data_IF_438314256523
#
_entry.id   IF_438314256523
#
_cell.length_a   1.000
_cell.length_b   1.000
_cell.length_c   1.000
_cell.angle_alpha   90.00
_cell.angle_beta   90.00
_cell.angle_gamma   90.00
#
_symmetry.space_group_name_H-M   'P 1'
#
loop_
_entity.id
_entity.type
_entity.pdbx_description
1 polymer ?
#
# COMPACT_ATOMS: atom_id res chain seq x y z
N UNK A 1 -24.10 27.30 -5.53
CA UNK A 1 -23.59 26.84 -4.21
C UNK A 1 -22.24 27.62 -4.56
N UNK A 2 -21.33 28.57 -3.91
CA UNK A 2 -19.99 28.56 -3.78
C UNK A 2 -19.64 27.43 -3.58
N UNK A 3 -18.26 27.77 -3.81
CA UNK A 3 -17.00 26.79 -3.91
C UNK A 3 -16.44 27.19 -3.20
N UNK A 4 -16.44 27.06 -1.87
CA UNK A 4 -15.27 28.14 -0.53
C UNK A 4 -14.14 26.90 -0.21
N UNK A 5 -13.56 27.29 -1.52
CA UNK A 5 -11.76 26.85 -1.63
C UNK A 5 -11.06 27.73 -0.39
N UNK A 6 -11.14 26.85 0.51
CA UNK A 6 -10.00 26.53 1.73
C UNK A 6 -9.31 26.09 1.43
N UNK A 7 -8.48 26.55 0.24
CA UNK A 7 -7.03 25.78 0.62
C UNK A 7 -6.08 25.99 1.85
N UNK A 8 -6.39 24.95 2.48
CA UNK A 8 -5.55 24.63 3.39
C UNK A 8 -4.12 25.14 3.21
N UNK A 9 -3.78 26.71 3.95
CA UNK A 9 -2.76 27.40 4.13
C UNK A 9 -1.20 26.54 4.56
N UNK A 10 -0.74 25.60 3.62
CA UNK A 10 0.33 25.01 4.12
C UNK A 10 1.43 25.54 5.05
N UNK A 11 0.86 25.84 6.45
CA UNK A 11 2.16 26.07 7.68
C UNK A 11 2.96 25.67 7.16
N UNK A 12 4.59 26.01 6.67
CA UNK A 12 5.75 25.89 6.81
C UNK A 12 5.86 24.49 7.46
N UNK A 13 6.51 23.37 7.19
CA UNK A 13 6.61 22.22 8.29
C UNK A 13 7.76 22.49 8.76
N UNK A 14 7.83 22.54 10.72
CA UNK A 14 8.38 23.02 11.58
C UNK A 14 9.47 22.11 11.75
N UNK A 15 10.61 22.28 11.36
CA UNK A 15 12.10 21.45 10.91
C UNK A 15 12.03 21.38 12.77
N UNK A 16 11.83 20.31 13.28
CA UNK A 16 12.42 20.05 14.38
C UNK A 16 13.85 19.22 14.42
N UNK A 17 14.72 19.37 15.15
CA UNK A 17 16.37 19.33 15.03
C UNK A 17 16.30 17.74 15.35
N UNK A 18 16.80 16.63 14.56
CA UNK A 18 17.20 15.12 15.38
C UNK A 18 18.53 15.61 15.45
N UNK A 19 18.93 15.63 17.02
CA UNK A 19 19.92 15.46 17.27
C UNK A 19 20.59 14.00 17.18
N UNK A 20 20.33 13.05 17.16
CA UNK A 20 20.55 11.63 17.30
C UNK A 20 19.50 10.91 16.52
N UNK A 21 20.46 10.10 15.67
CA UNK A 21 19.47 8.86 15.06
C UNK A 21 20.47 7.23 15.24
N UNK A 22 19.75 6.50 15.45
CA UNK A 22 20.15 5.58 16.17
C UNK A 22 19.48 3.98 15.44
N UNK A 23 19.93 2.67 14.61
CA UNK A 23 19.04 1.98 14.25
C UNK A 23 19.62 0.77 15.29
N UNK A 24 18.49 0.51 15.92
CA UNK A 24 18.61 -0.46 16.95
C UNK A 24 18.12 -1.75 16.68
N UNK A 25 17.59 -2.48 15.56
CA UNK A 25 17.19 -3.60 15.02
C UNK A 25 17.35 -3.74 13.55
N UNK A 26 18.00 -4.64 12.86
CA UNK A 26 17.63 -4.90 11.20
C UNK A 26 17.70 -6.10 11.02
N UNK A 27 16.97 -6.29 10.09
CA UNK A 27 16.48 -7.79 8.94
C UNK A 27 16.50 -7.35 8.13
N UNK A 28 16.37 -8.02 7.16
CA UNK A 28 16.07 -8.39 5.56
C UNK A 28 14.79 -7.79 5.16
N UNK A 29 13.98 -7.50 6.09
CA UNK A 29 12.62 -7.10 5.63
C UNK A 29 12.42 -5.26 6.31
N UNK A 30 12.72 -5.36 7.41
CA UNK A 30 12.69 -3.50 7.63
C UNK A 30 13.78 -3.23 8.85
N UNK A 31 14.34 -2.03 9.07
CA UNK A 31 15.04 -1.48 9.96
C UNK A 31 14.02 -1.07 10.70
N UNK A 32 14.74 -0.80 12.10
CA UNK A 32 13.98 -0.39 13.43
C UNK A 32 14.60 0.50 14.62
N UNK A 33 14.45 1.81 14.91
CA UNK A 33 15.56 2.74 15.20
C UNK A 33 14.53 3.72 16.35
N UNK A 34 15.35 4.99 16.69
CA UNK A 34 14.87 5.89 16.98
C UNK A 34 15.81 7.40 16.58
N UNK A 35 15.16 8.07 16.38
CA UNK A 35 15.48 9.96 16.42
C UNK A 35 15.50 10.64 18.08
N UNK A 36 16.19 10.82 18.56
CA UNK A 36 16.67 11.77 19.59
C UNK A 36 16.16 13.31 19.01
N UNK A 37 14.94 13.75 18.92
CA UNK A 37 14.54 15.32 18.51
C UNK A 37 14.38 16.40 19.37
N UNK A 38 14.82 17.59 19.08
CA UNK A 38 14.19 18.85 20.23
C UNK A 38 12.82 19.41 20.20
N UNK A 39 12.34 19.25 20.59
CA UNK A 39 10.99 19.48 20.27
C UNK A 39 10.53 20.90 20.66
N UNK A 40 9.78 21.92 19.83
CA UNK A 40 9.04 22.90 19.88
C UNK A 40 9.34 23.97 21.68
N UNK A 41 9.28 23.34 22.83
CA UNK A 41 9.45 22.90 23.50
C UNK A 41 10.49 23.45 24.51
N UNK A 42 11.72 23.14 23.72
CA UNK A 42 12.83 23.03 24.29
C UNK A 42 13.21 21.56 24.55
N UNK A 43 12.23 20.73 25.36
CA UNK A 43 12.93 19.28 25.58
C UNK A 43 13.29 18.47 24.84
N UNK A 44 13.63 16.96 24.81
CA UNK A 44 14.13 16.22 23.84
C UNK A 44 13.41 15.07 24.06
N UNK A 45 13.14 14.40 22.50
CA UNK A 45 12.36 13.25 22.90
C UNK A 45 12.62 11.81 22.28
N UNK A 46 12.94 10.55 22.50
CA UNK A 46 13.20 9.74 21.20
C UNK A 46 11.52 9.30 20.90
N UNK A 47 11.86 9.57 19.32
CA UNK A 47 10.64 8.71 18.33
C UNK A 47 11.00 7.67 17.72
N UNK A 48 10.51 6.52 18.13
CA UNK A 48 10.50 5.27 17.61
C UNK A 48 10.12 5.05 16.00
N UNK A 49 10.82 4.41 15.00
CA UNK A 49 10.10 4.11 13.96
C UNK A 49 10.98 2.90 13.50
N UNK A 50 10.15 2.25 12.24
CA UNK A 50 10.63 0.73 11.07
C UNK A 50 10.23 1.57 10.21
N UNK A 51 11.38 1.32 9.44
CA UNK A 51 11.60 1.87 7.98
C UNK A 51 11.64 0.30 7.46
N UNK A 52 10.32 0.77 6.17
CA UNK A 52 10.15 -1.15 5.05
C UNK A 52 10.31 -0.33 3.74
N UNK A 53 10.11 -1.08 3.36
CA UNK A 53 10.59 -1.02 2.00
C UNK A 53 9.26 0.04 1.52
N UNK A 54 9.37 0.59 0.43
CA UNK A 54 8.28 1.06 -0.91
C UNK A 54 7.18 0.17 -0.88
N UNK A 55 5.57 0.26 -0.82
CA UNK A 55 5.15 -0.86 -1.56
C UNK A 55 3.90 -0.18 -2.52
N UNK A 56 3.82 -1.28 -3.59
CA UNK A 56 2.76 -0.78 -3.80
C UNK A 56 1.59 -2.03 -4.03
N UNK A 57 0.13 -1.49 -4.12
CA UNK A 57 -1.34 -2.07 -4.11
C UNK A 57 -2.29 -1.91 -5.13
N UNK A 58 -1.90 -3.17 -6.05
CA UNK A 58 -3.04 -3.31 -7.43
C UNK A 58 -4.46 -3.26 -7.33
N UNK A 59 -5.62 -2.13 -8.02
CA UNK A 59 -6.54 -2.68 -7.78
C UNK A 59 -6.53 -2.78 -9.47
N UNK A 60 -7.35 -4.40 -9.99
CA UNK A 60 -7.00 -4.94 -10.91
C UNK A 60 -8.56 -5.20 -11.32
N UNK A 61 -8.94 -5.04 -12.30
CA UNK A 61 -10.50 -5.31 -12.65
C UNK A 61 -10.59 -6.32 -14.20
N UNK A 62 -10.97 -7.31 -14.41
CA UNK A 62 -11.48 -7.88 -15.28
C UNK A 62 -12.85 -8.61 -15.13
N UNK A 63 -13.60 -8.35 -16.35
CA UNK A 63 -14.92 -9.00 -16.63
C UNK A 63 -15.78 -8.60 -15.79
N UNK A 64 -16.14 -7.64 -15.43
CA UNK A 64 -17.46 -6.79 -13.76
C UNK A 64 -16.28 -7.12 -12.49
N UNK A 65 -15.23 -8.13 -12.43
CA UNK A 65 -14.37 -8.21 -10.91
C UNK A 65 -13.33 -7.91 -10.67
N UNK A 66 -12.95 -7.62 -9.51
CA UNK A 66 -11.95 -7.16 -9.06
C UNK A 66 -11.27 -8.35 -8.58
N UNK A 67 -9.66 -8.61 -8.84
CA UNK A 67 -8.65 -9.32 -8.79
C UNK A 67 -8.01 -9.69 -7.24
N UNK A 68 -8.14 -10.33 -6.41
CA UNK A 68 -8.27 -10.54 -5.41
C UNK A 68 -7.30 -11.44 -5.12
N UNK A 69 -6.38 -11.83 -4.04
CA UNK A 69 -5.47 -13.12 -3.18
C UNK A 69 -5.84 -12.90 -2.08
N UNK A 70 -5.91 -14.50 -1.88
CA UNK A 70 -6.20 -15.17 -0.18
C UNK A 70 -5.06 -15.68 -0.22
N UNK A 71 -4.23 -15.05 1.04
CA UNK A 71 -2.88 -15.98 1.33
C UNK A 71 -2.84 -15.82 3.03
N UNK A 72 -2.40 -16.80 3.99
CA UNK A 72 -2.15 -16.94 5.47
C UNK A 72 -0.76 -15.70 5.52
N UNK A 73 -1.27 -14.96 6.21
CA UNK A 73 -0.29 -13.73 7.12
C UNK A 73 0.70 -14.63 8.33
N UNK A 74 1.39 -15.02 8.73
CA UNK A 74 1.81 -15.59 9.95
C UNK A 74 1.96 -14.50 10.85
N UNK A 75 2.33 -13.36 10.55
CA UNK A 75 2.16 -12.27 11.46
C UNK A 75 1.09 -11.94 12.08
N UNK A 76 -0.09 -12.01 11.59
CA UNK A 76 -1.45 -12.47 12.51
C UNK A 76 -2.02 -13.59 12.49
N UNK A 77 -1.42 -14.56 11.90
CA UNK A 77 -2.05 -15.97 11.86
C UNK A 77 -3.34 -16.12 11.74
N UNK A 78 -3.78 -15.25 10.35
CA UNK A 78 -4.77 -15.25 9.94
C UNK A 78 -4.77 -15.56 8.48
N UNK A 79 -5.80 -16.16 7.68
CA UNK A 79 -5.91 -16.04 6.22
C UNK A 79 -6.11 -14.88 6.06
N UNK A 80 -6.14 -14.29 5.15
CA UNK A 80 -6.17 -12.51 4.36
C UNK A 80 -6.93 -12.80 2.66
N UNK A 81 -7.79 -12.21 2.66
CA UNK A 81 -8.61 -11.79 1.11
C UNK A 81 -7.85 -10.63 0.82
N UNK A 82 -6.68 -9.71 0.21
CA UNK A 82 -6.10 -9.22 -0.28
C UNK A 82 -6.03 -8.70 -0.93
N UNK A 83 -6.15 -7.37 -2.27
CA UNK A 83 -5.45 -6.76 -3.29
C UNK A 83 -4.09 -6.86 -3.64
N UNK A 84 -3.86 -7.48 -5.11
CA UNK A 84 -2.11 -7.87 -4.95
C UNK A 84 -1.52 -6.79 -4.81
N UNK A 85 -0.13 -7.12 -4.20
CA UNK A 85 0.70 -5.71 -3.30
C UNK A 85 2.28 -6.94 -3.31
N UNK A 86 3.11 -6.24 -2.88
CA UNK A 86 4.24 -6.30 -2.87
C UNK A 86 5.21 -5.03 -2.87
N UNK A 87 6.58 -5.20 -3.38
CA UNK A 87 7.54 -4.06 -2.90
C UNK A 87 8.13 -3.38 -4.42
N UNK A 88 8.05 -1.91 -4.06
CA UNK A 88 8.31 -1.15 -5.26
C UNK A 88 9.95 -1.53 -5.66
N UNK A 89 10.49 -2.39 -5.99
CA UNK A 89 11.98 -2.39 -6.68
C UNK A 89 12.83 -1.53 -7.05
N UNK A 90 14.23 -1.23 -6.93
CA UNK A 90 14.90 -0.22 -6.69
C UNK A 90 15.16 0.50 -8.34
N UNK A 91 14.87 1.87 -8.61
CA UNK A 91 14.31 2.23 -9.85
C UNK A 91 13.05 1.74 -10.68
N UNK A 92 11.87 0.88 -9.92
CA UNK A 92 10.76 0.94 -10.43
C UNK A 92 10.01 2.31 -10.33
N UNK A 93 9.20 2.70 -11.24
CA UNK A 93 8.08 3.55 -10.85
C UNK A 93 6.39 2.72 -9.76
N UNK A 94 5.70 3.20 -9.58
CA UNK A 94 4.64 2.33 -8.84
C UNK A 94 3.74 1.74 -10.03
N UNK A 95 3.61 2.32 -10.90
CA UNK A 95 3.07 1.39 -12.71
C UNK A 95 4.23 0.66 -12.80
N UNK A 96 5.13 0.54 -12.74
CA UNK A 96 6.04 -0.81 -13.06
C UNK A 96 6.08 -1.90 -12.20
N UNK A 97 5.95 -1.41 -11.01
CA UNK A 97 5.64 -2.48 -9.79
C UNK A 97 4.39 -2.87 -9.49
N UNK A 98 3.54 -2.87 -9.94
CA UNK A 98 2.22 -2.91 -10.30
C UNK A 98 2.03 -3.95 -11.03
N UNK A 99 2.53 -3.52 -12.15
CA UNK A 99 2.37 -4.45 -13.76
C UNK A 99 2.86 -5.90 -13.14
N UNK A 100 4.00 -5.42 -12.61
CA UNK A 100 4.81 -6.81 -12.62
C UNK A 100 4.59 -7.85 -11.28
N UNK A 101 3.93 -7.14 -10.32
CA UNK A 101 3.13 -7.95 -9.12
C UNK A 101 1.96 -8.56 -9.74
N UNK A 102 1.17 -7.83 -10.36
CA UNK A 102 -0.11 -8.37 -10.90
C UNK A 102 -0.14 -9.44 -11.50
N UNK A 103 1.18 -9.56 -12.50
CA UNK A 103 1.56 -10.81 -13.31
C UNK A 103 2.11 -11.79 -12.61
N UNK A 104 3.17 -11.52 -11.40
CA UNK A 104 3.13 -12.73 -10.40
C UNK A 104 2.50 -13.47 -9.63
N UNK A 105 1.82 -12.24 -8.98
CA UNK A 105 0.99 -13.20 -8.00
C UNK A 105 -0.36 -13.52 -8.65
N UNK A 106 -0.91 -13.16 -9.52
CA UNK A 106 -2.43 -13.82 -10.41
C UNK A 106 -2.04 -14.08 -11.76
N UNK A 107 -1.40 -13.67 -12.20
CA UNK A 107 -1.19 -14.27 -14.00
C UNK A 107 -1.83 -13.58 -14.56
N UNK A 108 -1.78 -12.19 -14.92
CA UNK A 108 -2.48 -11.45 -15.36
C UNK A 108 -1.75 -10.37 -16.25
N UNK A 109 -1.59 -9.71 -17.13
CA UNK A 109 -0.71 -8.77 -17.69
C UNK A 109 -1.94 -7.43 -18.14
N UNK A 110 -1.77 -5.99 -18.02
CA UNK A 110 -2.51 -5.02 -18.06
C UNK A 110 -2.18 -4.56 -19.01
N UNK A 111 -3.18 -4.19 -19.71
CA UNK A 111 -2.69 -2.94 -20.97
C UNK A 111 -2.66 -1.46 -20.70
N UNK A 112 -3.33 -1.42 -19.40
CA UNK A 112 -3.37 -0.28 -18.84
C UNK A 112 -3.07 -0.16 -17.18
N UNK A 113 -2.16 0.92 -16.61
CA UNK A 113 -1.82 1.11 -15.54
C UNK A 113 -1.94 2.60 -14.75
N UNK A 114 -2.69 2.97 -13.93
CA UNK A 114 -2.88 4.33 -13.65
C UNK A 114 -2.34 4.61 -12.07
N UNK A 115 -1.60 4.84 -11.45
CA UNK A 115 -1.81 5.70 -9.96
C UNK A 115 -2.82 6.39 -9.36
N UNK A 116 -3.57 6.17 -8.53
CA UNK A 116 -4.97 6.45 -7.70
C UNK A 116 -4.73 7.04 -6.46
N UNK A 117 -3.59 6.62 -6.12
CA UNK A 117 -3.14 7.26 -4.43
C UNK A 117 -1.52 7.03 -4.78
N UNK A 118 -1.06 7.78 -3.55
CA UNK A 118 0.29 7.60 -2.80
C UNK A 118 0.49 8.12 -1.40
N UNK A 119 0.70 7.36 -0.17
CA UNK A 119 0.31 7.42 0.63
C UNK A 119 1.50 7.18 1.71
N UNK A 120 1.72 7.59 2.91
CA UNK A 120 2.60 7.23 3.98
C UNK A 120 2.01 6.22 4.90
N UNK A 121 1.89 5.55 5.55
CA UNK A 121 1.32 4.50 5.95
C UNK A 121 2.21 4.70 8.20
N UNK A 122 0.97 4.54 8.60
CA UNK A 122 1.10 4.61 10.27
C UNK A 122 2.31 5.72 10.46
N UNK A 123 2.00 6.66 10.26
CA UNK A 123 2.95 7.93 10.21
C UNK A 123 3.69 8.29 11.77
N UNK A 124 3.28 7.77 12.56
CA UNK A 124 3.16 7.52 14.00
C UNK A 124 4.25 6.87 14.70
N UNK A 125 5.23 5.89 13.58
CA UNK A 125 5.39 5.02 13.54
C UNK A 125 6.37 4.58 12.46
N UNK A 126 5.81 4.22 11.76
CA UNK A 126 6.45 3.71 10.38
C UNK A 126 7.50 4.82 9.61
N UNK A 127 8.00 4.46 8.81
CA UNK A 127 8.54 5.34 7.19
C UNK A 127 8.37 3.75 6.14
N UNK A 128 7.06 4.13 6.05
CA UNK A 128 6.52 3.28 4.86
C UNK A 128 5.37 3.75 3.79
N UNK A 129 6.21 4.21 2.40
CA UNK A 129 4.82 4.52 1.21
C UNK A 129 4.66 3.82 0.86
N UNK A 130 2.92 3.54 0.40
CA UNK A 130 2.12 2.64 -0.23
C UNK A 130 1.22 3.81 -1.75
N UNK A 131 1.77 2.68 -2.66
CA UNK A 131 1.44 3.22 -3.76
C UNK A 131 0.01 2.67 -4.20
N UNK A 132 -0.85 3.23 -4.71
CA UNK A 132 -2.22 2.20 -5.40
C UNK A 132 -2.72 2.81 -6.86
N UNK A 133 -2.64 1.32 -7.45
CA UNK A 133 -2.53 1.49 -9.03
C UNK A 133 -3.83 1.15 -9.31
N UNK A 134 -4.66 1.14 -10.31
CA UNK A 134 -5.47 0.78 -10.82
C UNK A 134 -5.20 0.18 -12.10
N UNK A 135 -5.27 -0.94 -12.13
CA UNK A 135 -5.38 -1.64 -13.78
C UNK A 135 -6.34 -2.23 -14.27
N UNK A 136 -6.31 -2.29 -15.89
CA UNK A 136 -7.22 -2.74 -16.61
C UNK A 136 -6.99 -3.67 -18.16
N UNK A 137 -7.65 -3.91 -18.70
CA UNK A 137 -7.66 -4.92 -19.91
C UNK A 137 -6.51 -6.07 -20.01
N UNK A 138 -7.07 -6.65 -18.63
CA UNK A 138 -6.56 -7.99 -18.17
C UNK A 138 -6.46 -9.21 -19.26
N UNK A 139 -5.32 -9.35 -19.65
CA UNK A 139 -5.52 -10.93 -20.22
C UNK A 139 -4.24 -11.84 -19.63
N UNK A 140 -4.56 -13.24 -19.43
CA UNK A 140 -3.97 -13.98 -18.74
C UNK A 140 -2.81 -14.07 -19.28
N UNK A 141 -1.79 -14.46 -18.67
CA UNK A 141 -0.52 -14.91 -18.89
C UNK A 141 0.00 -16.30 -17.71
N UNK A 142 1.33 -16.76 -17.98
CA UNK A 142 1.83 -17.20 -17.12
C UNK A 142 1.90 -17.06 -15.65
N UNK A 143 1.38 -17.28 -14.73
CA UNK A 143 1.94 -17.06 -13.29
C UNK A 143 3.33 -17.47 -12.94
N UNK A 144 4.21 -16.22 -12.05
CA UNK A 144 5.37 -16.89 -11.98
C UNK A 144 5.54 -15.96 -10.32
N UNK A 145 5.36 -17.14 -9.14
CA UNK A 145 5.26 -16.59 -7.98
C UNK A 145 6.61 -17.27 -7.52
N UNK A 146 6.78 -16.11 -6.53
CA UNK A 146 8.29 -16.08 -5.95
C UNK A 146 8.13 -17.74 -4.91
N UNK A 147 9.05 -18.44 -4.75
CA UNK A 147 9.25 -19.99 -3.90
C UNK A 147 8.79 -19.80 -2.81
N UNK A 148 8.51 -18.69 -2.03
CA UNK A 148 8.15 -18.31 -0.61
C UNK A 148 6.74 -17.95 -0.32
N UNK A 149 5.32 -17.18 -1.46
CA UNK A 149 5.01 -17.06 -2.12
C UNK A 149 3.57 -18.39 -2.30
N UNK A 150 2.68 -18.00 -1.05
CA UNK A 150 1.78 -19.41 -1.26
C UNK A 150 0.24 -18.69 -1.15
N UNK A 151 -0.27 -18.24 -2.12
CA UNK A 151 -1.91 -17.84 -2.23
C UNK A 151 -2.38 -17.88 -3.81
N UNK A 152 -3.40 -17.97 -3.45
CA UNK A 152 -4.67 -18.48 -4.19
C UNK A 152 -5.14 -17.32 -5.05
N UNK A 153 -5.94 -16.68 -6.56
CA UNK A 153 -6.13 -15.76 -7.04
C UNK A 153 -7.67 -15.97 -6.45
N UNK A 154 -8.44 -14.58 -6.19
CA UNK A 154 -9.99 -14.78 -6.17
C UNK A 154 -10.56 -14.24 -7.22
N UNK A 155 -11.54 -13.71 -7.23
CA UNK A 155 -12.62 -13.05 -7.83
C UNK A 155 -13.15 -12.03 -7.38
N UNK A 156 -14.05 -11.12 -7.45
CA UNK A 156 -15.03 -10.65 -6.15
C UNK A 156 -15.50 -9.35 -7.49
N UNK A 157 -17.13 -9.80 -7.68
CA UNK A 157 -17.68 -8.85 -8.18
C UNK A 157 -17.17 -7.26 -7.96
N UNK A 158 -17.78 -6.56 -8.91
CA UNK A 158 -17.51 -5.13 -8.55
C UNK A 158 -18.48 -4.23 -7.81
N UNK A 159 -19.84 -4.98 -7.85
CA UNK A 159 -20.86 -4.78 -6.73
C UNK A 159 -20.61 -5.18 -5.46
N UNK A 160 -19.82 -5.99 -5.04
CA UNK A 160 -19.59 -6.60 -3.85
C UNK A 160 -18.40 -5.92 -3.23
N UNK A 161 -17.60 -5.86 -3.81
CA UNK A 161 -16.75 -5.40 -3.91
C UNK A 161 -15.93 -4.49 -2.28
N UNK A 162 -17.40 -3.48 -1.79
CA UNK A 162 -16.80 -2.74 -0.96
C UNK A 162 -17.33 -3.13 0.03
N UNK A 163 -18.44 -4.33 0.47
CA UNK A 163 -18.89 -4.85 1.04
C UNK A 163 -17.51 -5.58 1.90
N UNK A 164 -17.06 -6.20 0.70
CA UNK A 164 -16.22 -7.32 1.02
C UNK A 164 -14.76 -6.55 1.53
N UNK A 165 -14.42 -5.67 1.34
CA UNK A 165 -13.04 -4.55 1.49
C UNK A 165 -13.27 -4.66 3.04
N UNK A 166 -14.65 -3.95 3.22
CA UNK A 166 -15.10 -3.40 4.96
C UNK A 166 -15.45 -4.62 5.71
N UNK A 167 -15.64 -6.30 5.35
CA UNK A 167 -15.89 -6.53 6.25
C UNK A 167 -14.76 -7.41 7.28
N UNK A 168 -15.31 -6.64 8.49
CA UNK A 168 -14.04 -7.21 9.46
C UNK A 168 -13.99 -8.59 10.14
N UNK A 169 -12.52 -9.00 10.17
CA UNK A 169 -10.90 -7.81 10.28
C UNK A 169 -10.86 -7.84 8.44
N UNK A 170 -10.57 -6.41 8.03
CA UNK A 170 -9.92 -6.55 7.21
C UNK A 170 -8.04 -5.50 7.15
N UNK A 171 -7.16 -5.74 6.09
CA UNK A 171 -6.35 -5.01 6.35
C UNK A 171 -6.05 -3.64 5.82
N UNK A 172 -5.13 -2.62 5.85
CA UNK A 172 -5.81 -0.90 5.74
C UNK A 172 -5.60 -1.08 4.03
N UNK A 173 -4.38 -1.64 3.39
CA UNK A 173 -3.96 -1.85 1.93
C UNK A 173 -5.34 -1.96 1.58
N UNK A 174 -5.81 -3.08 1.45
CA UNK A 174 -6.86 -3.42 0.68
C UNK A 174 -8.32 -2.59 0.67
N UNK A 175 -9.00 -1.99 1.94
CA UNK A 175 -9.41 -0.94 2.61
C UNK A 175 -9.47 0.28 1.54
N UNK A 176 -8.35 0.81 1.81
CA UNK A 176 -7.79 1.98 1.11
C UNK A 176 -7.96 2.06 -0.59
N UNK A 177 -7.55 1.03 -1.08
CA UNK A 177 -7.46 0.58 -2.52
C UNK A 177 -8.75 0.67 -3.10
N UNK A 178 -9.53 -0.27 -2.54
CA UNK A 178 -10.91 -0.36 -3.04
C UNK A 178 -11.48 0.67 -2.46
N UNK A 179 -11.77 1.71 -1.61
CA UNK A 179 -11.92 2.87 -1.67
C UNK A 179 -11.65 3.76 -2.33
N UNK A 180 -10.51 4.21 -2.48
CA UNK A 180 -9.81 5.12 -3.43
C UNK A 180 -10.63 4.89 -5.05
N UNK A 181 -10.46 3.18 -4.85
CA UNK A 181 -10.79 3.11 -6.48
C UNK A 181 -12.38 3.60 -6.42
N UNK A 182 -12.82 3.40 -6.13
CA UNK A 182 -14.61 3.76 -5.85
C UNK A 182 -14.71 5.17 -5.69
N UNK A 183 -14.16 5.83 -4.92
CA UNK A 183 -14.09 7.70 -4.77
C UNK A 183 -13.63 8.10 -6.42
N UNK A 184 -13.02 7.39 -6.87
CA UNK A 184 -12.50 7.62 -8.22
C UNK A 184 -13.47 7.41 -9.45
N UNK A 185 -14.80 6.44 -9.07
CA UNK A 185 -15.64 6.21 -10.17
C UNK A 185 -14.83 5.18 -10.98
N UNK A 186 -13.99 3.96 -10.38
CA UNK A 186 -13.49 3.04 -11.02
C UNK A 186 -13.76 1.70 -10.83
N UNK A 187 -14.43 1.79 -9.65
CA UNK A 187 -15.58 0.57 -9.46
C UNK A 187 -16.79 0.50 -9.13
#
# INVERSE_FOLDING_TARGET
MTDDGRRHEQLPDPEWPVLESETEYETGWFTGGYDLVKQPNGTTKRYYWAELATAVVVIAVADDHVVFVEQYRPTIRQTQLELPAGIVEQGESFTDAAVRELREETGFAADSASVIGDVWCSTGVLRHRRGFVFAEGLTPVERDLDDNEFLSVRAVPVDEVVERATESPTNDATLEGVLLAYEEGLL
#
